data_IF_630802586731
#
_entry.id   IF_630802586731
#
_cell.length_a   1.000
_cell.length_b   1.000
_cell.length_c   1.000
_cell.angle_alpha   90.00
_cell.angle_beta   90.00
_cell.angle_gamma   90.00
#
_symmetry.space_group_name_H-M   'P 1'
#
loop_
_entity.id
_entity.type
_entity.pdbx_description
1 polymer ?
#
# COMPACT_ATOMS: atom_id res chain seq x y z
N UNK A 1 -0.84 -2.66 15.16
CA UNK A 1 0.83 -3.04 15.13
C UNK A 1 1.20 -4.11 14.29
N UNK A 2 1.50 -4.06 13.25
CA UNK A 2 2.10 -5.09 12.05
C UNK A 2 3.73 -4.93 12.66
N UNK A 3 4.61 -5.77 12.56
CA UNK A 3 5.64 -6.54 12.41
C UNK A 3 6.11 -7.51 11.61
N UNK A 4 6.93 -7.19 10.94
CA UNK A 4 7.71 -8.27 10.09
C UNK A 4 9.12 -8.45 9.94
N UNK A 5 9.66 -9.61 10.14
CA UNK A 5 10.64 -9.99 10.13
C UNK A 5 11.53 -10.94 8.92
N UNK A 6 12.89 -10.61 8.83
CA UNK A 6 13.34 -11.92 7.74
C UNK A 6 15.23 -11.87 7.93
N UNK A 7 15.56 -12.91 7.66
CA UNK A 7 16.79 -12.74 7.54
C UNK A 7 18.04 -12.70 6.48
N UNK A 8 17.27 -12.73 5.02
CA UNK A 8 17.75 -11.97 4.31
C UNK A 8 16.29 -11.67 3.63
N UNK A 9 16.78 -10.56 3.00
CA UNK A 9 16.02 -9.62 1.98
C UNK A 9 16.09 -10.38 0.87
N UNK A 10 15.05 -10.91 0.28
CA UNK A 10 14.72 -11.04 -0.97
C UNK A 10 14.91 -9.76 -2.53
N UNK A 11 14.33 -8.51 -2.04
CA UNK A 11 14.40 -7.11 -2.67
C UNK A 11 13.72 -7.19 -3.86
N UNK A 12 12.75 -8.27 -3.48
CA UNK A 12 11.46 -8.51 -4.92
C UNK A 12 10.46 -9.54 -4.35
N UNK A 13 9.14 -8.78 -5.01
CA UNK A 13 7.90 -9.91 -4.45
C UNK A 13 8.39 -11.13 -3.89
N UNK A 14 7.76 -12.15 -3.18
CA UNK A 14 7.98 -13.43 -3.21
C UNK A 14 6.70 -14.22 -3.17
N UNK A 15 6.62 -15.12 -2.09
CA UNK A 15 5.42 -15.81 -1.59
C UNK A 15 4.38 -15.19 -1.13
N UNK A 16 4.74 -14.18 -0.46
CA UNK A 16 3.91 -12.80 -0.75
C UNK A 16 3.70 -11.80 -1.75
N UNK A 17 3.11 -11.26 -2.54
CA UNK A 17 2.75 -10.01 -3.13
C UNK A 17 2.85 -8.55 -2.55
N UNK A 18 1.89 -8.74 -1.93
CA UNK A 18 1.93 -7.55 -0.93
C UNK A 18 0.89 -7.38 0.31
N UNK A 19 0.54 -6.30 0.99
CA UNK A 19 0.10 -6.68 1.96
C UNK A 19 -1.15 -5.28 1.80
N UNK A 20 -2.28 -5.25 1.64
CA UNK A 20 -3.50 -4.08 2.24
C UNK A 20 -3.94 -3.63 3.32
N UNK A 21 -3.77 -2.90 3.64
CA UNK A 21 -4.18 -1.88 4.99
C UNK A 21 -5.17 -1.06 4.23
N UNK A 22 -6.53 -1.32 5.21
CA UNK A 22 -7.94 -0.81 4.69
C UNK A 22 -7.69 0.71 5.35
N UNK A 23 -8.31 1.64 5.20
CA UNK A 23 -8.41 2.96 5.74
C UNK A 23 -10.58 3.83 5.17
N UNK A 24 -10.35 4.68 6.02
CA UNK A 24 -11.59 5.45 5.81
C UNK A 24 -11.10 6.82 5.40
N UNK A 25 -9.75 6.86 5.34
CA UNK A 25 -9.39 8.35 5.07
C UNK A 25 -8.35 8.31 4.00
N UNK A 26 -8.40 7.72 3.11
CA UNK A 26 -7.31 7.93 1.77
C UNK A 26 -6.52 8.36 1.57
N UNK A 27 -6.83 10.00 1.24
CA UNK A 27 -6.47 11.14 0.79
C UNK A 27 -5.33 11.73 2.07
N UNK A 28 -5.73 11.38 3.15
CA UNK A 28 -4.66 11.95 4.66
C UNK A 28 -3.89 10.68 4.48
N UNK A 29 -3.91 9.05 3.94
CA UNK A 29 -3.01 8.21 4.61
C UNK A 29 -2.00 8.96 3.68
N UNK A 30 -2.13 8.93 2.16
CA UNK A 30 -1.76 9.31 0.73
C UNK A 30 -0.44 10.40 1.24
N UNK A 31 -1.01 11.43 1.90
CA UNK A 31 -0.41 12.92 2.43
C UNK A 31 0.58 12.27 3.72
N UNK A 32 0.07 11.71 3.94
CA UNK A 32 1.20 11.28 5.39
C UNK A 32 2.06 10.03 4.71
N UNK A 33 1.60 9.30 4.00
CA UNK A 33 2.54 8.28 3.12
C UNK A 33 4.02 9.18 2.25
N UNK A 34 3.47 10.28 1.65
CA UNK A 34 4.39 10.96 1.01
C UNK A 34 5.25 11.41 1.67
N UNK A 35 5.14 11.90 3.17
CA UNK A 35 5.84 13.10 4.04
C UNK A 35 7.11 11.83 4.82
N UNK A 36 7.30 10.46 4.41
CA UNK A 36 7.81 9.07 4.85
C UNK A 36 9.03 9.52 3.90
N UNK A 37 8.88 10.07 2.43
CA UNK A 37 9.96 9.99 1.42
C UNK A 37 10.38 8.63 0.75
N UNK A 38 8.68 7.38 0.70
CA UNK A 38 9.43 6.00 0.29
C UNK A 38 9.19 6.37 -1.53
N UNK A 39 9.34 6.00 -1.88
CA UNK A 39 9.48 5.03 -3.11
C UNK A 39 7.40 4.53 -3.86
N UNK A 40 6.84 5.77 -4.29
CA UNK A 40 5.80 5.17 -4.57
C UNK A 40 5.84 4.31 -5.68
N UNK A 41 4.65 2.97 -5.94
CA UNK A 41 5.02 1.92 -7.47
C UNK A 41 4.08 3.16 -8.57
N UNK A 42 3.05 3.94 -7.92
CA UNK A 42 2.13 4.55 -8.93
C UNK A 42 2.55 6.28 -8.70
N UNK A 43 1.68 6.65 -9.47
CA UNK A 43 1.75 8.40 -9.44
C UNK A 43 0.70 8.74 -8.54
N UNK A 44 -0.31 8.40 -7.74
CA UNK A 44 -1.34 8.44 -7.64
C UNK A 44 -2.03 7.91 -6.82
N UNK A 45 -3.55 7.80 -6.42
CA UNK A 45 -4.25 7.09 -5.52
C UNK A 45 -5.11 7.25 -7.09
N UNK A 46 -5.19 5.59 -6.76
CA UNK A 46 -5.97 5.32 -8.39
C UNK A 46 -7.11 3.88 -8.05
N UNK A 47 -8.05 4.05 -8.96
CA UNK A 47 -9.39 3.32 -8.48
C UNK A 47 -9.54 2.16 -9.09
N UNK A 48 -10.02 1.14 -8.36
CA UNK A 48 -10.58 -0.40 -9.17
C UNK A 48 -12.28 -0.76 -8.73
N UNK A 49 -12.81 -1.55 -9.72
CA UNK A 49 -14.15 -1.73 -9.54
C UNK A 49 -14.35 -2.71 -8.99
N UNK A 50 -13.99 -2.91 -7.33
CA UNK A 50 -14.55 -3.84 -6.38
C UNK A 50 -15.30 -3.25 -5.89
N UNK A 51 -16.02 -4.75 -4.74
CA UNK A 51 -16.98 -4.67 -4.51
C UNK A 51 -18.38 -3.81 -5.11
N UNK A 52 -19.18 -3.18 -4.15
CA UNK A 52 -20.66 -2.30 -4.90
C UNK A 52 -20.30 -1.09 -5.18
N UNK A 53 -19.35 -0.66 -4.64
CA UNK A 53 -19.29 1.05 -5.31
C UNK A 53 -17.49 1.20 -5.66
N UNK A 54 -16.88 0.33 -5.80
CA UNK A 54 -15.61 0.52 -6.19
C UNK A 54 -14.35 0.57 -4.71
N UNK A 55 -13.51 0.15 -4.72
CA UNK A 55 -12.18 1.21 -4.13
C UNK A 55 -10.99 1.84 -4.70
N UNK A 56 -10.54 2.90 -3.79
CA UNK A 56 -9.57 3.83 -3.70
C UNK A 56 -7.95 3.15 -3.32
N UNK A 57 -7.05 3.40 -3.95
CA UNK A 57 -6.15 2.15 -3.38
C UNK A 57 -4.45 3.21 -4.05
N UNK A 58 -3.19 2.85 -3.24
CA UNK A 58 -1.66 3.56 -3.49
C UNK A 58 -1.22 2.73 -3.21
N UNK A 59 0.01 2.36 -3.97
CA UNK A 59 0.82 1.33 -3.71
C UNK A 59 2.18 2.07 -3.12
N UNK A 60 3.22 1.67 -2.51
CA UNK A 60 4.44 1.85 -2.17
C UNK A 60 5.60 1.04 -1.54
N UNK A 61 7.29 0.83 -1.70
CA UNK A 61 7.31 0.04 -1.30
C UNK A 61 8.03 0.49 -0.23
N UNK A 62 7.81 -0.64 0.87
CA UNK A 62 8.88 -0.78 1.82
C UNK A 62 10.51 -0.90 1.85
N UNK A 63 11.62 -1.10 2.75
CA UNK A 63 12.73 -0.81 2.79
C UNK A 63 13.45 -1.86 2.10
N UNK A 64 12.76 -2.83 2.40
CA UNK A 64 13.01 -4.44 1.65
C UNK A 64 12.12 -4.72 0.52
N UNK A 65 11.62 -3.81 -0.24
CA UNK A 65 10.97 -3.95 -1.59
C UNK A 65 10.00 -4.32 -1.36
N UNK A 66 9.43 -5.00 -0.04
CA UNK A 66 7.89 -4.92 0.22
C UNK A 66 6.99 -4.33 -0.29
N UNK A 67 5.77 -4.75 -0.78
CA UNK A 67 4.81 -4.14 -1.20
C UNK A 67 3.54 -3.74 -0.82
N UNK A 68 3.52 -2.27 0.28
CA UNK A 68 2.32 -1.77 0.80
C UNK A 68 1.31 -1.17 -0.14
N UNK A 69 0.17 -1.76 0.28
CA UNK A 69 -1.40 -1.10 -0.12
C UNK A 69 -1.97 -0.66 0.98
N UNK A 70 -2.41 1.10 0.36
CA UNK A 70 -3.29 1.54 1.26
C UNK A 70 -4.87 0.72 0.41
N UNK A 71 -5.74 0.60 0.81
CA UNK A 71 -6.74 1.09 0.52
C UNK A 71 -7.84 1.49 1.07
N UNK A 72 -9.15 1.93 0.06
CA UNK A 72 -11.12 2.35 0.86
C UNK A 72 -11.61 1.83 0.25
N UNK A 73 -12.38 1.06 0.63
CA UNK A 73 -13.87 0.48 0.00
C UNK A 73 -14.79 1.90 0.08
N UNK A 74 -15.05 2.19 -1.02
CA UNK A 74 -15.90 3.18 -1.42
C UNK A 74 -17.34 2.46 -0.90
N UNK A 75 -18.43 3.68 -0.74
CA UNK A 75 -19.80 3.81 0.05
C UNK A 75 -20.72 4.48 -0.17
#
# INVERSE_FOLDING_TARGET
>A
MLESWEEKTAGQPGAINHIALDTNEIEKAFRAVKELNVEFKDEGIQELPYWEHGIKYFNFFGPNREIFEVCQILK
#
